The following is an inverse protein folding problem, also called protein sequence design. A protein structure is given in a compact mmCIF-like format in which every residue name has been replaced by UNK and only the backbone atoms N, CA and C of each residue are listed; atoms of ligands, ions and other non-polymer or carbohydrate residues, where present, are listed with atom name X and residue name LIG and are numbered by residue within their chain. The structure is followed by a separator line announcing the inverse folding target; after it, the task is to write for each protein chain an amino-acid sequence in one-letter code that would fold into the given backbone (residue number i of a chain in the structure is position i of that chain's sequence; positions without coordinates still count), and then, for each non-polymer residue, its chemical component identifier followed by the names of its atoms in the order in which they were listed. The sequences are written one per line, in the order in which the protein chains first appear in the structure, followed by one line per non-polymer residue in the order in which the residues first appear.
data_IF_998322763754
#
_entry.id   IF_998322763754
#
_cell.length_a   1.000
_cell.length_b   1.000
_cell.length_c   1.000
_cell.angle_alpha   90.00
_cell.angle_beta   90.00
_cell.angle_gamma   90.00
#
_symmetry.space_group_name_H-M   'P 1'
#
loop_
_entity.id
_entity.type
_entity.pdbx_description
1 polymer ?
#
# COMPACT_ATOMS: atom_id res chain seq x y z
N UNK A 1 -10.89 -5.48 -11.83
CA UNK A 1 -9.75 -4.96 -12.92
C UNK A 1 -9.19 -4.74 -13.03
N UNK A 2 -7.79 -4.32 -14.32
CA UNK A 2 -6.53 -5.17 -14.31
C UNK A 2 -5.72 -4.21 -14.27
N UNK A 3 -4.59 -4.93 -13.44
CA UNK A 3 -3.54 -4.59 -12.09
C UNK A 3 -2.73 -3.19 -13.39
N UNK A 4 -2.50 -2.57 -13.31
CA UNK A 4 -1.31 -1.52 -14.31
C UNK A 4 0.25 -2.22 -14.08
N UNK A 5 0.35 -2.79 -12.72
CA UNK A 5 2.11 -3.26 -12.80
C UNK A 5 1.97 -4.71 -13.66
N UNK A 6 0.93 -5.03 -13.59
CA UNK A 6 1.68 -7.07 -14.85
C UNK A 6 0.20 -7.25 -14.99
N UNK A 7 -0.68 -6.34 -14.85
CA UNK A 7 -1.87 -6.96 -16.30
C UNK A 7 -2.63 -7.65 -15.88
N UNK A 8 -2.50 -8.30 -14.71
CA UNK A 8 -3.60 -9.36 -13.87
C UNK A 8 -4.51 -9.12 -13.19
N UNK A 9 -5.24 -10.33 -12.33
CA UNK A 9 -6.10 -10.08 -11.66
C UNK A 9 -5.91 -9.48 -10.33
N UNK A 10 -4.90 -8.83 -9.78
CA UNK A 10 -4.30 -8.33 -8.33
C UNK A 10 -5.45 -7.82 -7.76
N UNK A 11 -6.06 -7.20 -8.35
CA UNK A 11 -7.29 -5.74 -8.15
C UNK A 11 -7.82 -5.92 -8.21
N UNK A 12 -8.97 -6.79 -6.92
CA UNK A 12 -10.54 -6.79 -6.33
C UNK A 12 -11.35 -5.91 -5.76
N UNK A 13 -12.32 -5.58 -6.34
CA UNK A 13 -13.12 -4.43 -5.55
C UNK A 13 -13.52 -4.43 -4.18
N UNK A 14 -13.27 -3.61 -3.35
CA UNK A 14 -13.20 -3.48 -1.54
C UNK A 14 -13.78 -4.88 -1.18
N UNK A 15 -15.77 -4.39 -1.45
CA UNK A 15 -16.78 -5.33 -0.96
C UNK A 15 -15.94 -6.60 -1.24
N UNK A 16 -15.76 -7.23 -2.07
CA UNK A 16 -14.99 -8.98 -2.31
C UNK A 16 -14.04 -9.05 -1.27
N UNK A 17 -12.66 -7.99 -1.46
CA UNK A 17 -12.07 -8.13 -0.52
C UNK A 17 -12.53 -8.34 0.99
N UNK A 18 -13.28 -7.35 1.41
CA UNK A 18 -14.14 -7.75 2.82
C UNK A 18 -14.74 -8.64 3.13
N UNK A 19 -15.48 -9.20 1.95
CA UNK A 19 -16.50 -10.57 2.04
C UNK A 19 -15.00 -11.97 2.20
N UNK A 20 -14.31 -12.11 1.79
CA UNK A 20 -13.23 -12.94 1.80
C UNK A 20 -12.06 -12.70 2.89
N UNK A 21 -11.84 -12.20 3.22
CA UNK A 21 -10.86 -11.50 4.25
C UNK A 21 -10.37 -12.47 5.31
N UNK A 22 -11.35 -12.90 6.36
CA UNK A 22 -11.21 -13.59 7.35
C UNK A 22 -10.72 -15.03 6.84
N UNK A 23 -11.57 -15.37 5.72
CA UNK A 23 -11.23 -17.67 5.05
C UNK A 23 -9.74 -17.11 4.40
N UNK A 24 -8.80 -15.99 3.74
CA UNK A 24 -8.12 -15.68 3.12
C UNK A 24 -7.10 -16.28 3.33
N UNK A 25 -6.37 -16.58 4.55
CA UNK A 25 -5.41 -16.65 4.85
C UNK A 25 -5.38 -18.35 6.17
N UNK A 26 -6.58 -18.22 6.35
CA UNK A 26 -6.85 -19.39 7.24
C UNK A 26 -6.69 -20.75 6.51
N UNK A 27 -6.33 -21.71 7.51
CA UNK A 27 -5.74 -23.08 6.95
C UNK A 27 -7.23 -23.97 7.24
N UNK A 28 -7.58 -25.21 5.93
CA UNK A 28 -8.13 -25.56 5.96
C UNK A 28 -8.45 -27.12 7.19
N UNK A 29 -9.07 -27.44 7.65
CA UNK A 29 -8.68 -29.16 8.14
C UNK A 29 -8.04 -30.12 7.82
N UNK A 30 -7.51 -30.05 6.21
CA UNK A 30 -6.39 -30.82 5.85
C UNK A 30 -5.30 -30.14 5.21
N UNK A 31 -4.39 -28.89 6.43
CA UNK A 31 -3.18 -28.26 6.13
C UNK A 31 -2.49 -28.79 7.02
N UNK A 32 -1.41 -29.05 6.91
CA UNK A 32 -0.04 -29.77 7.50
C UNK A 32 -0.39 -28.57 8.89
N UNK A 33 0.42 -29.05 9.79
CA UNK A 33 0.78 -28.43 11.12
C UNK A 33 1.69 -27.43 10.73
N UNK A 34 1.48 -26.26 11.81
CA UNK A 34 3.22 -25.36 11.61
C UNK A 34 4.43 -26.06 11.90
N UNK A 35 5.52 -26.06 10.78
CA UNK A 35 6.96 -26.09 10.89
C UNK A 35 7.42 -25.61 12.15
N UNK A 36 8.41 -26.18 12.31
CA UNK A 36 9.23 -26.34 13.35
C UNK A 36 10.60 -25.85 12.89
N UNK A 37 10.68 -24.70 12.10
CA UNK A 37 11.71 -24.21 11.73
C UNK A 37 11.81 -22.98 12.65
N UNK A 38 13.46 -23.12 13.09
CA UNK A 38 14.01 -22.61 13.96
C UNK A 38 14.67 -21.02 13.03
N UNK A 39 14.40 -20.19 13.17
CA UNK A 39 14.63 -18.81 12.36
C UNK A 39 15.50 -18.24 12.39
N UNK A 40 16.66 -18.46 13.50
CA UNK A 40 18.30 -17.81 13.59
C UNK A 40 18.74 -19.24 13.79
N UNK A 41 18.21 -20.13 12.95
CA UNK A 41 19.49 -21.39 12.66
C UNK A 41 19.77 -21.66 11.63
N UNK A 42 20.40 -22.31 10.83
CA UNK A 42 20.77 -22.44 8.98
C UNK A 42 19.70 -23.72 8.72
N UNK A 43 19.06 -23.38 7.87
CA UNK A 43 18.27 -24.28 7.18
C UNK A 43 18.50 -25.48 6.74
N UNK A 44 19.31 -26.67 7.32
CA UNK A 44 19.81 -27.98 6.15
C UNK A 44 18.96 -28.34 5.41
N UNK A 45 17.51 -28.71 5.72
CA UNK A 45 16.57 -28.92 4.56
C UNK A 45 16.51 -28.16 3.23
N UNK A 46 16.53 -29.15 2.01
CA UNK A 46 15.89 -28.55 0.74
C UNK A 46 14.44 -28.68 0.85
N UNK A 47 14.42 -27.68 0.74
CA UNK A 47 12.54 -26.98 0.67
C UNK A 47 12.09 -26.76 -0.77
N UNK A 48 11.20 -27.60 -1.28
CA UNK A 48 11.12 -26.75 -2.71
C UNK A 48 9.14 -26.38 -2.57
N UNK A 49 8.25 -26.60 -3.74
CA UNK A 49 7.26 -25.82 -4.68
C UNK A 49 6.12 -27.30 -3.94
N UNK A 50 6.55 -28.71 -3.45
CA UNK A 50 5.59 -29.37 -2.94
C UNK A 50 6.07 -29.37 -1.20
N UNK A 51 6.89 -28.84 -0.66
CA UNK A 51 6.84 -28.54 1.11
C UNK A 51 6.20 -28.19 1.62
N UNK A 52 5.21 -28.61 2.49
CA UNK A 52 4.34 -28.09 3.41
C UNK A 52 3.17 -27.63 2.45
N UNK A 53 3.00 -28.04 1.29
CA UNK A 53 1.84 -27.94 0.32
C UNK A 53 0.38 -28.49 1.02
N UNK A 54 -0.29 -28.10 1.43
CA UNK A 54 -1.99 -28.53 1.53
C UNK A 54 -2.49 -29.36 0.96
N UNK A 55 -2.96 -30.44 0.39
CA UNK A 55 -3.44 -31.49 -0.41
C UNK A 55 -4.54 -30.47 -1.05
N UNK A 56 -5.57 -30.33 -0.19
CA UNK A 56 -7.05 -30.22 -0.26
C UNK A 56 -6.78 -28.43 -1.23
N UNK A 57 -6.43 -27.25 0.15
CA UNK A 57 -6.69 -26.31 -0.65
C UNK A 57 -5.69 -25.27 -1.10
N UNK A 58 -4.32 -26.24 -1.43
CA UNK A 58 -3.31 -25.81 -2.41
C UNK A 58 -2.61 -24.73 -1.53
N UNK A 59 -2.86 -24.12 -0.10
CA UNK A 59 -2.02 -23.44 0.43
C UNK A 59 -1.00 -24.15 1.30
N UNK A 60 0.30 -23.23 2.11
CA UNK A 60 1.33 -23.65 2.74
C UNK A 60 1.57 -22.20 3.43
N UNK A 61 1.93 -22.87 4.92
CA UNK A 61 3.05 -22.36 6.06
C UNK A 61 3.78 -21.00 5.26
N UNK A 62 3.99 -19.70 5.54
CA UNK A 62 4.82 -18.85 5.50
C UNK A 62 6.34 -18.99 5.29
N UNK A 63 6.42 -20.32 6.35
CA UNK A 63 8.05 -20.22 6.65
C UNK A 63 8.76 -21.25 5.58
N UNK A 64 7.80 -22.20 5.40
CA UNK A 64 8.27 -23.05 4.20
C UNK A 64 8.26 -22.17 2.50
N UNK A 65 7.55 -21.54 2.35
CA UNK A 65 7.65 -20.14 1.33
C UNK A 65 8.89 -19.59 1.43
N UNK A 66 9.08 -19.20 2.33
CA UNK A 66 10.75 -18.33 2.86
C UNK A 66 11.66 -19.47 2.46
N UNK A 67 11.68 -20.60 2.98
CA UNK A 67 12.76 -22.09 3.00
C UNK A 67 12.74 -22.29 1.68
N UNK A 68 11.71 -22.55 0.73
CA UNK A 68 12.09 -22.75 -0.72
C UNK A 68 12.78 -21.38 -1.51
N UNK A 69 12.63 -20.19 -1.17
CA UNK A 69 13.04 -18.76 -1.52
C UNK A 69 14.98 -19.08 -0.96
N UNK A 70 15.06 -19.35 0.40
CA UNK A 70 16.21 -19.56 0.73
C UNK A 70 17.19 -20.59 0.01
N UNK A 71 16.62 -21.76 -0.62
CA UNK A 71 16.86 -23.19 -1.02
C UNK A 71 17.29 -22.35 -2.59
N UNK A 72 16.49 -21.84 -3.32
CA UNK A 72 16.99 -21.14 -4.69
C UNK A 72 17.85 -20.22 -4.45
N UNK A 73 18.13 -18.89 -3.62
CA UNK A 73 19.01 -18.12 -3.22
C UNK A 73 20.76 -19.11 -2.58
N UNK A 74 20.74 -20.05 -2.03
CA UNK A 74 22.00 -20.85 -1.96
C UNK A 74 22.66 -21.54 -3.27
N UNK A 75 21.15 -22.05 -3.63
CA UNK A 75 21.98 -22.98 -5.15
C UNK A 75 22.45 -21.94 -6.28
N UNK A 76 21.97 -20.91 -6.08
CA UNK A 76 22.68 -20.01 -7.16
C UNK A 76 23.98 -19.10 -6.36
N UNK A 77 24.45 -19.65 -5.04
CA UNK A 77 25.56 -18.56 -4.41
C UNK A 77 25.08 -17.63 -4.45
N UNK A 78 24.19 -16.70 -4.07
CA UNK A 78 23.99 -15.46 -3.54
C UNK A 78 23.88 -15.57 -2.16
N UNK A 79 23.11 -16.91 -1.54
CA UNK A 79 23.54 -16.96 0.30
C UNK A 79 24.47 -17.86 0.22
N UNK A 80 25.26 -17.79 1.79
CA UNK A 80 25.93 -19.11 2.38
C UNK A 80 24.96 -20.21 2.61
N UNK A 81 25.72 -21.54 2.89
CA UNK A 81 25.01 -22.84 3.07
C UNK A 81 24.45 -22.53 4.36
N UNK A 82 25.13 -21.46 5.10
CA UNK A 82 24.60 -21.55 6.40
C UNK A 82 23.67 -20.29 6.83
N UNK A 83 23.45 -19.83 5.88
CA UNK A 83 22.28 -18.86 5.74
C UNK A 83 20.74 -19.26 6.62
N UNK A 84 20.70 -18.07 7.07
CA UNK A 84 19.06 -17.75 7.95
C UNK A 84 17.88 -17.53 7.65
N UNK A 85 16.87 -18.45 8.01
CA UNK A 85 15.45 -18.28 6.94
C UNK A 85 15.33 -16.79 7.31
N UNK A 86 15.56 -15.46 8.17
CA UNK A 86 15.72 -14.42 8.45
C UNK A 86 15.76 -13.40 7.67
N UNK A 87 17.01 -13.93 6.85
CA UNK A 87 17.94 -13.57 6.00
C UNK A 87 17.55 -13.26 4.75
N UNK A 88 16.69 -13.87 4.46
CA UNK A 88 15.80 -13.94 2.89
C UNK A 88 15.45 -12.42 2.40
N UNK A 89 14.83 -12.02 3.47
CA UNK A 89 14.20 -10.45 3.28
C UNK A 89 12.52 -10.80 4.10
N UNK A 90 11.67 -9.57 3.60
CA UNK A 90 10.46 -9.29 4.17
C UNK A 90 9.18 -9.59 3.37
N UNK A 91 8.77 -10.24 3.73
CA UNK A 91 7.14 -10.70 3.22
C UNK A 91 6.18 -10.35 3.23
N UNK A 92 5.69 -9.35 2.32
CA UNK A 92 4.09 -8.85 2.45
C UNK A 92 3.17 -9.51 1.99
N UNK A 93 2.36 -9.80 2.82
CA UNK A 93 0.86 -10.61 2.02
C UNK A 93 0.04 -9.36 1.00
N UNK A 94 -0.34 -9.92 0.36
CA UNK A 94 -1.40 -8.89 -0.57
C UNK A 94 -1.95 -8.47 -0.50
N UNK A 95 -3.27 -9.14 0.98
CA UNK A 95 -4.00 -8.23 1.38
C UNK A 95 -3.88 -7.90 2.48
N UNK A 96 -2.78 -7.15 3.20
CA UNK A 96 -2.70 -6.94 5.01
C UNK A 96 -4.10 -6.65 5.38
N UNK A 97 -4.13 -7.37 6.38
CA UNK A 97 -4.43 -7.08 7.56
C UNK A 97 -4.26 -7.89 9.05
N UNK A 98 -5.15 -6.96 9.79
CA UNK A 98 -4.35 -7.89 11.70
C UNK A 98 -4.73 -9.07 11.33
N UNK A 99 -3.71 -10.27 11.24
CA UNK A 99 -3.82 -11.76 11.59
C UNK A 99 -3.14 -12.16 12.87
N UNK A 100 -4.24 -12.95 13.79
CA UNK A 100 -3.55 -13.46 15.21
C UNK A 100 -2.66 -14.59 15.23
N UNK A 101 -2.60 -15.46 13.58
CA UNK A 101 -1.93 -16.60 13.45
C UNK A 101 -0.90 -16.61 11.98
N UNK A 102 -0.01 -17.68 12.18
CA UNK A 102 0.55 -17.64 10.65
C UNK A 102 0.00 -17.56 9.55
N UNK A 103 -0.07 -17.15 9.06
CA UNK A 103 -0.75 -17.10 7.41
C UNK A 103 -0.60 -18.73 6.08
N UNK A 104 -1.70 -19.56 5.75
CA UNK A 104 -1.99 -20.41 5.08
C UNK A 104 -1.97 -19.19 3.51
N UNK A 105 -1.13 -19.58 3.02
CA UNK A 105 -0.92 -18.50 1.24
C UNK A 105 -0.58 -19.66 0.32
N UNK A 106 -1.86 -18.92 -0.64
CA UNK A 106 -1.72 -19.84 -1.93
C UNK A 106 -1.17 -19.04 -2.98
N UNK A 107 -1.03 -19.02 -4.27
CA UNK A 107 -0.28 -18.85 -5.04
C UNK A 107 -0.32 -17.19 -5.73
N UNK A 108 0.66 -16.07 -5.58
CA UNK A 108 0.54 -14.77 -6.39
C UNK A 108 -0.01 -13.72 -4.68
N UNK A 109 0.27 -14.74 -3.36
CA UNK A 109 -0.09 -13.62 -2.14
C UNK A 109 1.56 -13.06 -1.56
N UNK A 110 2.50 -13.13 -2.53
CA UNK A 110 3.77 -11.91 -1.24
C UNK A 110 3.90 -11.64 -2.54
N UNK A 111 4.34 -10.15 -2.01
CA UNK A 111 5.21 -9.40 -2.55
C UNK A 111 6.71 -9.63 -1.51
N UNK A 112 7.50 -10.05 -1.88
CA UNK A 112 9.18 -10.13 -1.29
C UNK A 112 9.89 -9.18 -1.67
N UNK A 113 10.34 -8.10 -0.32
CA UNK A 113 11.74 -7.55 -0.34
C UNK A 113 12.83 -7.45 -0.16
N UNK A 114 13.83 -8.01 -0.78
CA UNK A 114 14.98 -7.77 -0.46
C UNK A 114 16.27 -7.02 -0.86
N UNK A 115 17.25 -7.21 0.04
CA UNK A 115 18.37 -5.98 0.08
C UNK A 115 19.29 -6.09 -1.11
N UNK A 116 19.74 -7.97 -1.08
CA UNK A 116 20.36 -8.11 -2.05
C UNK A 116 19.82 -9.26 -2.74
N UNK A 117 20.17 -9.04 -4.38
CA UNK A 117 19.22 -9.52 -5.11
C UNK A 117 19.49 -9.38 -6.84
N UNK A 118 19.64 -9.99 -7.40
CA UNK A 118 19.62 -10.04 -9.11
C UNK A 118 18.48 -10.15 -10.10
N UNK A 119 18.03 -9.47 -11.22
CA UNK A 119 17.06 -9.71 -11.78
C UNK A 119 16.85 -11.08 -12.04
N UNK A 120 17.80 -11.75 -12.31
CA UNK A 120 17.93 -13.66 -12.88
C UNK A 120 16.96 -14.13 -11.89
N UNK A 121 17.57 -14.11 -10.56
CA UNK A 121 17.42 -14.82 -9.26
C UNK A 121 15.81 -14.32 -9.08
N UNK A 122 15.58 -13.21 -9.02
CA UNK A 122 14.17 -12.45 -8.55
C UNK A 122 13.08 -13.13 -10.12
N UNK A 123 13.12 -13.88 -11.24
CA UNK A 123 12.51 -14.03 -12.29
C UNK A 123 12.40 -15.51 -11.90
N UNK A 124 13.45 -16.33 -11.71
CA UNK A 124 13.23 -17.60 -10.75
C UNK A 124 12.64 -17.86 -9.64
N UNK A 125 12.54 -17.16 -9.16
CA UNK A 125 11.77 -17.02 -7.84
C UNK A 125 9.95 -17.09 -7.94
N UNK A 126 10.53 -15.97 -8.74
CA UNK A 126 8.37 -15.77 -9.39
C UNK A 126 7.91 -16.81 -10.24
N UNK A 127 8.99 -17.58 -10.49
CA UNK A 127 8.43 -18.94 -11.43
C UNK A 127 8.68 -20.11 -11.14
N UNK A 128 9.19 -20.46 -9.38
CA UNK A 128 10.02 -21.34 -8.92
C UNK A 128 8.88 -21.65 -7.59
N UNK A 129 8.23 -20.14 -6.86
CA UNK A 129 7.86 -19.94 -5.65
C UNK A 129 6.27 -19.66 -6.21
N UNK A 130 5.11 -20.30 -6.43
CA UNK A 130 4.01 -20.07 -7.01
C UNK A 130 3.06 -18.86 -6.47
N UNK A 131 3.25 -19.16 -4.43
CA UNK A 131 3.03 -17.81 -3.25
C UNK A 131 3.94 -16.71 -3.67
N UNK A 132 4.83 -16.30 -4.32
CA UNK A 132 6.01 -15.34 -4.51
C UNK A 132 4.80 -14.37 -5.89
N UNK A 133 4.16 -13.30 -5.57
CA UNK A 133 3.22 -12.44 -6.66
C UNK A 133 4.42 -11.34 -7.30
N UNK A 134 5.99 -10.82 -6.51
CA UNK A 134 6.44 -10.49 -6.86
C UNK A 134 8.44 -9.82 -6.30
N UNK A 135 8.90 -9.39 -6.80
CA UNK A 135 10.61 -9.55 -5.77
C UNK A 135 10.71 -7.92 -6.08
N UNK A 136 11.16 -7.31 -5.04
CA UNK A 136 11.46 -5.50 -5.23
C UNK A 136 12.64 -6.00 -4.54
N UNK A 137 13.56 -5.60 -4.82
CA UNK A 137 14.93 -4.86 -4.14
C UNK A 137 14.79 -3.85 -3.70
N UNK A 138 14.96 -3.59 -2.36
CA UNK A 138 15.33 -2.61 -1.97
C UNK A 138 16.41 -1.60 -2.32
N UNK A 139 16.47 -0.31 -2.24
CA UNK A 139 17.67 0.94 -2.51
C UNK A 139 17.43 1.72 -1.43
N UNK A 140 18.62 2.13 -0.41
CA UNK A 140 19.03 2.80 0.49
C UNK A 140 18.78 2.13 2.11
N UNK A 141 18.46 2.67 2.66
CA UNK A 141 17.97 2.01 4.08
C UNK A 141 16.76 1.95 4.65
N UNK A 142 16.49 1.08 5.03
CA UNK A 142 14.86 0.53 5.35
C UNK A 142 14.44 1.88 5.86
N UNK A 143 14.76 2.57 6.83
CA UNK A 143 14.24 4.11 7.27
C UNK A 143 14.01 5.05 6.51
N UNK A 144 14.83 5.01 5.11
CA UNK A 144 14.23 6.30 4.38
C UNK A 144 12.65 5.74 3.50
N UNK A 145 12.16 6.91 3.71
CA UNK A 145 10.98 7.00 2.90
C UNK A 145 10.77 6.85 1.31
N UNK A 146 9.67 5.69 0.79
CA UNK A 146 9.67 5.51 -0.51
C UNK A 146 8.74 7.01 -1.93
N UNK A 147 9.12 7.24 -2.33
CA UNK A 147 8.44 8.93 -2.72
C UNK A 147 9.56 10.20 -3.12
N UNK A 148 8.61 11.25 -2.67
CA UNK A 148 9.73 12.16 -2.58
C UNK A 148 9.60 12.93 -1.28
N UNK A 149 10.61 13.80 -0.93
CA UNK A 149 10.32 14.83 0.74
C UNK A 149 9.86 15.90 0.20
N UNK A 150 9.44 16.65 -1.19
CA UNK A 150 9.24 17.88 -1.92
C UNK A 150 9.72 17.53 -2.96
N UNK A 151 9.01 18.98 -4.16
CA UNK A 151 9.20 18.82 -5.26
C UNK A 151 10.42 19.21 -5.40
N UNK A 152 11.38 19.91 -4.89
CA UNK A 152 13.32 19.85 -5.05
C UNK A 152 14.16 18.79 -4.36
N UNK A 153 13.36 17.87 -4.16
CA UNK A 153 14.11 16.37 -4.11
C UNK A 153 13.92 15.20 -5.00
N UNK A 154 15.16 14.45 -5.04
CA UNK A 154 14.73 13.37 -6.09
C UNK A 154 14.36 12.27 -5.51
N UNK A 155 13.82 11.84 -5.94
CA UNK A 155 12.65 10.38 -6.14
C UNK A 155 13.80 8.86 -5.26
N UNK A 156 12.90 8.62 -3.80
CA UNK A 156 13.63 7.52 -3.75
C UNK A 156 12.75 6.68 -3.89
N UNK A 157 13.14 5.52 -4.99
CA UNK A 157 12.01 3.95 -5.19
C UNK A 157 12.96 2.88 -4.59
N UNK A 158 12.08 1.62 -4.82
CA UNK A 158 13.00 0.54 -5.08
C UNK A 158 12.70 0.26 -6.33
N UNK A 159 12.99 -0.84 -6.54
CA UNK A 159 13.44 -1.91 -7.99
C UNK A 159 12.18 -3.01 -7.46
N UNK A 160 11.13 -2.94 -8.65
CA UNK A 160 10.40 -4.17 -9.15
C UNK A 160 11.28 -4.89 -9.65
N UNK A 161 11.96 -6.07 -9.18
CA UNK A 161 13.14 -6.67 -10.54
C UNK A 161 11.72 -8.11 -11.09
N UNK A 162 10.95 -8.52 -10.57
CA UNK A 162 9.97 -9.52 -11.15
C UNK A 162 8.73 -9.80 -10.51
N UNK A 163 7.82 -10.01 -11.49
CA UNK A 163 6.56 -10.24 -11.18
C UNK A 163 5.41 -8.47 -11.15
N UNK A 164 4.76 -8.93 -9.45
CA UNK A 164 3.68 -7.55 -9.36
C UNK A 164 4.17 -7.38 -7.49
N UNK A 165 4.29 -5.71 -7.33
CA UNK A 165 4.22 -5.49 -6.26
C UNK A 165 2.88 -4.69 -5.65
N UNK A 166 1.87 -4.70 -6.17
CA UNK A 166 0.77 -4.00 -6.04
C UNK A 166 0.07 -4.85 -4.66
N UNK A 167 -0.30 -4.14 -4.19
CA UNK A 167 -0.42 -5.04 -2.22
C UNK A 167 -1.94 -3.86 -2.04
N UNK A 168 -2.81 -4.68 -1.20
CA UNK A 168 -4.50 -4.54 -0.67
C UNK A 168 -3.44 -3.88 1.15
N UNK A 169 -3.96 -2.61 1.27
CA UNK A 169 -4.05 -2.45 2.90
C UNK A 169 -5.44 -2.58 3.37
N UNK A 170 -5.83 -3.77 3.91
CA UNK A 170 -7.56 -3.23 4.37
C UNK A 170 -7.39 -2.47 5.73
N UNK A 171 -7.98 -1.37 5.71
CA UNK A 171 -7.94 -0.52 6.84
C UNK A 171 -9.54 -0.29 7.78
N UNK A 172 -9.30 -0.40 8.97
CA UNK A 172 -10.24 -0.87 9.60
C UNK A 172 -10.38 0.99 10.27
N UNK A 173 -11.76 1.61 10.30
CA UNK A 173 -12.19 2.78 11.35
C UNK A 173 -13.18 2.43 12.13
N UNK A 174 -13.65 3.00 13.27
CA UNK A 174 -14.73 3.36 13.70
C UNK A 174 -16.38 3.24 13.08
N UNK A 175 -16.11 3.86 12.03
CA UNK A 175 -17.05 4.31 11.00
C UNK A 175 -17.23 3.79 9.25
N UNK A 176 -16.02 2.43 9.53
CA UNK A 176 -16.03 1.88 8.27
C UNK A 176 -14.83 1.31 7.60
N UNK A 177 -14.97 0.11 6.65
CA UNK A 177 -13.65 0.27 6.52
C UNK A 177 -13.06 0.02 5.09
N UNK A 178 -11.81 0.15 4.22
CA UNK A 178 -11.40 0.26 3.02
C UNK A 178 -10.35 -0.66 2.47
N UNK A 179 -10.65 -0.64 1.40
CA UNK A 179 -9.17 -1.53 0.81
C UNK A 179 -8.24 -0.35 0.06
N UNK A 180 -7.14 -0.02 0.57
CA UNK A 180 -6.52 0.60 -0.07
C UNK A 180 -4.96 0.23 -0.88
N UNK A 181 -4.98 -0.41 -2.14
CA UNK A 181 -3.80 -0.31 -3.11
C UNK A 181 -2.92 0.42 -3.14
N UNK A 182 -1.69 -0.23 -3.10
CA UNK A 182 -0.34 0.58 -2.97
C UNK A 182 1.10 -0.47 -3.99
N UNK A 183 1.44 0.53 -4.50
CA UNK A 183 2.98 0.17 -5.10
C UNK A 183 3.63 0.01 -4.54
N UNK A 184 4.29 -1.06 -3.85
CA UNK A 184 5.68 -1.61 -2.72
C UNK A 184 6.42 -0.79 -2.90
N UNK A 185 7.05 -0.56 -4.56
CA UNK A 185 8.41 -0.42 -4.77
C UNK A 185 8.36 1.35 -4.93
N UNK A 186 6.90 2.01 -5.08
CA UNK A 186 7.16 3.25 -5.56
C UNK A 186 6.45 4.29 -4.28
N UNK A 187 5.70 3.83 -3.24
CA UNK A 187 5.53 4.20 -2.43
C UNK A 187 5.63 4.14 -0.65
N UNK A 188 6.23 4.64 0.37
CA UNK A 188 5.95 4.29 1.30
C UNK A 188 5.16 3.53 2.18
N UNK A 189 5.50 2.81 2.67
CA UNK A 189 4.63 1.45 3.59
C UNK A 189 4.46 2.36 5.09
N UNK A 190 3.24 2.64 5.01
CA UNK A 190 2.70 3.04 6.46
C UNK A 190 1.38 2.25 6.79
N UNK A 191 1.16 0.87 7.65
CA UNK A 191 0.19 0.62 8.63
C UNK A 191 0.41 1.31 9.67
N UNK A 192 -0.04 2.92 9.62
CA UNK A 192 0.18 3.29 11.53
C UNK A 192 -1.38 3.33 11.86
N UNK A 193 -1.68 2.57 13.02
CA UNK A 193 -2.81 2.82 13.72
C UNK A 193 -3.28 4.36 14.50
N UNK A 194 -1.94 5.36 14.36
CA UNK A 194 -2.51 6.06 15.41
C UNK A 194 -3.06 7.48 14.24
N UNK A 195 -2.82 6.90 12.64
CA UNK A 195 -3.55 8.30 12.10
C UNK A 195 -4.79 8.00 11.79
N UNK A 196 -5.26 6.60 12.04
CA UNK A 196 -6.40 5.86 11.72
C UNK A 196 -7.20 6.85 13.10
N UNK A 197 -6.66 6.77 14.24
CA UNK A 197 -7.37 6.87 15.50
C UNK A 197 -7.49 8.68 15.18
N UNK A 198 -6.54 8.95 14.95
CA UNK A 198 -7.09 10.75 14.42
C UNK A 198 -7.96 11.16 13.89
N UNK A 199 -8.26 10.43 12.66
CA UNK A 199 -9.87 10.22 11.96
C UNK A 199 -10.86 9.55 12.82
N UNK A 200 -10.83 8.94 13.11
CA UNK A 200 -11.80 8.34 14.97
C UNK A 200 -11.88 10.13 15.77
N UNK A 201 -11.31 10.38 16.04
CA UNK A 201 -11.34 11.43 16.95
C UNK A 201 -12.05 13.06 16.20
N UNK A 202 -11.73 12.89 15.06
CA UNK A 202 -12.47 14.06 14.36
C UNK A 202 -14.13 13.39 13.57
N UNK A 203 -14.01 11.90 13.37
CA UNK A 203 -15.35 11.39 13.04
C UNK A 203 -16.30 11.57 14.51
N UNK A 204 -16.27 11.29 16.17
CA UNK A 204 -16.63 11.52 17.07
C UNK A 204 -16.96 12.79 17.38
N UNK A 205 -16.13 13.94 16.95
CA UNK A 205 -16.52 15.07 17.24
C UNK A 205 -17.01 15.70 16.21
N UNK A 206 -18.20 14.91 15.62
CA UNK A 206 -18.83 15.31 14.22
C UNK A 206 -17.92 16.33 12.98
N UNK A 207 -16.72 16.35 13.30
CA UNK A 207 -16.10 17.21 12.45
C UNK A 207 -15.94 17.14 10.81
N UNK A 208 -15.98 16.32 10.86
CA UNK A 208 -15.88 15.50 9.78
C UNK A 208 -17.39 15.53 8.58
N UNK A 209 -18.22 15.07 9.39
CA UNK A 209 -19.50 15.39 8.26
C UNK A 209 -19.94 17.21 7.85
N UNK A 210 -20.31 16.90 6.40
CA UNK A 210 -20.28 18.04 5.62
C UNK A 210 -19.24 19.04 5.50
N UNK A 211 -18.21 18.71 5.70
CA UNK A 211 -16.75 19.13 6.21
C UNK A 211 -16.41 19.07 4.63
N UNK A 212 -15.54 19.93 4.16
CA UNK A 212 -14.86 20.29 3.16
C UNK A 212 -13.30 19.70 3.56
N UNK A 213 -12.06 19.12 3.29
CA UNK A 213 -11.17 18.04 3.93
C UNK A 213 -10.19 18.52 2.62
N UNK A 214 -9.23 18.58 2.72
CA UNK A 214 -7.95 19.02 2.33
C UNK A 214 -6.81 17.71 2.93
N UNK A 215 -6.48 16.11 1.94
CA UNK A 215 -5.42 15.53 2.06
C UNK A 215 -4.18 15.78 1.70
N UNK A 216 -3.54 16.84 1.70
CA UNK A 216 -2.59 17.39 1.77
C UNK A 216 -1.57 16.74 0.69
N UNK A 217 -0.88 15.83 1.55
CA UNK A 217 0.38 14.93 1.18
C UNK A 217 -0.54 13.40 1.06
N UNK A 218 -1.37 12.67 -0.03
CA UNK A 218 -2.18 12.31 0.04
C UNK A 218 -1.83 10.84 -0.01
N UNK A 219 -0.43 10.58 -0.39
CA UNK A 219 -0.08 9.15 -0.76
C UNK A 219 -0.75 8.52 -1.70
N UNK A 220 -1.47 7.27 -0.96
CA UNK A 220 -2.97 6.85 -1.57
C UNK A 220 -3.95 6.83 -1.29
N UNK A 221 -4.13 7.74 -0.32
CA UNK A 221 -5.23 8.63 -0.27
C UNK A 221 -6.29 7.86 0.86
N UNK A 222 -5.80 7.59 1.57
CA UNK A 222 -5.90 6.69 2.55
C UNK A 222 -6.96 7.82 4.02
N UNK A 223 -6.48 8.85 4.19
CA UNK A 223 -7.33 9.68 5.22
C UNK A 223 -8.52 10.68 4.88
N UNK A 224 -8.03 11.03 3.17
CA UNK A 224 -9.02 11.51 2.42
C UNK A 224 -10.08 10.52 2.37
N UNK A 225 -10.21 9.31 1.90
CA UNK A 225 -11.45 8.04 1.55
C UNK A 225 -11.64 8.11 2.66
N UNK A 226 -11.20 8.04 4.25
CA UNK A 226 -11.61 8.08 5.75
C UNK A 226 -12.51 9.22 5.50
N UNK A 227 -12.05 10.48 5.08
CA UNK A 227 -12.71 11.72 5.21
C UNK A 227 -14.31 11.53 5.11
N UNK A 228 -14.52 10.97 3.42
CA UNK A 228 -15.80 10.56 2.80
C UNK A 228 -16.45 9.67 3.49
N UNK A 229 -15.81 8.67 3.76
CA UNK A 229 -16.94 7.38 5.00
C UNK A 229 -17.09 8.31 6.28
N UNK A 230 -16.59 9.33 6.76
CA UNK A 230 -16.53 10.48 7.80
C UNK A 230 -17.76 11.08 7.22
N UNK A 231 -18.66 11.25 6.70
CA UNK A 231 -19.40 12.19 6.05
C UNK A 231 -19.04 13.43 5.40
N UNK A 232 -17.59 13.57 4.99
CA UNK A 232 -17.21 14.69 4.71
C UNK A 232 -18.13 15.33 2.78
N UNK A 233 -18.50 15.59 2.70
CA UNK A 233 -19.02 16.65 1.76
C UNK A 233 -18.36 16.56 0.57
N UNK A 234 -17.19 16.64 0.08
CA UNK A 234 -16.06 17.13 -0.50
C UNK A 234 -14.40 16.76 0.55
N UNK A 235 -13.88 16.43 -0.87
CA UNK A 235 -12.51 16.07 -0.55
C UNK A 235 -11.89 16.42 -1.49
N UNK A 236 -10.34 17.12 -1.28
CA UNK A 236 -9.35 17.15 -2.10
C UNK A 236 -8.02 16.88 -1.42
N UNK A 237 -7.90 15.45 -2.77
CA UNK A 237 -6.43 14.99 -2.62
C UNK A 237 -5.28 15.80 -3.44
N UNK A 238 -4.68 15.71 -2.86
CA UNK A 238 -2.97 16.42 -3.35
C UNK A 238 -2.16 15.65 -2.87
N UNK A 239 -1.10 15.67 -3.83
CA UNK A 239 0.03 15.11 -3.70
C UNK A 239 0.83 15.14 -5.36
N UNK A 240 2.14 15.81 -4.81
CA UNK A 240 3.60 16.04 -5.50
C UNK A 240 3.76 14.77 -6.67
N UNK A 241 3.44 13.53 -5.84
CA UNK A 241 3.88 12.62 -6.44
C UNK A 241 3.35 11.86 -7.25
N UNK A 242 3.73 11.39 -8.60
CA UNK A 242 2.33 11.12 -9.53
C UNK A 242 2.03 9.19 -9.12
N UNK A 243 2.74 8.89 -8.53
CA UNK A 243 2.63 7.34 -8.63
C UNK A 243 1.64 7.04 -7.13
N UNK A 244 1.86 8.27 -6.36
CA UNK A 244 0.67 8.06 -5.11
C UNK A 244 -0.62 8.35 -5.53
N UNK A 245 -1.21 9.62 -6.54
CA UNK A 245 -1.91 9.78 -7.14
C UNK A 245 -2.58 8.53 -8.03
N UNK A 246 -1.71 7.96 -9.03
CA UNK A 246 -2.38 6.43 -9.69
C UNK A 246 -2.93 5.95 -8.49
N UNK A 247 -2.22 5.61 -7.32
CA UNK A 247 -3.07 4.66 -6.05
C UNK A 247 -4.42 5.23 -5.31
N UNK A 248 -4.24 6.75 -5.48
CA UNK A 248 -5.02 7.40 -4.86
C UNK A 248 -6.68 7.10 -6.28
N UNK A 249 -6.45 7.20 -7.23
CA UNK A 249 -7.43 7.35 -7.93
C UNK A 249 -7.85 6.16 -8.09
N UNK A 250 -7.38 4.75 -8.12
CA UNK A 250 -7.44 3.45 -8.10
C UNK A 250 -8.08 3.01 -7.05
N UNK A 251 -8.07 3.77 -5.83
CA UNK A 251 -8.79 3.49 -4.91
C UNK A 251 -9.92 4.25 -4.38
N UNK A 252 -10.07 4.64 -4.61
CA UNK A 252 -11.11 5.71 -5.32
C UNK A 252 -12.68 4.56 -6.17
N UNK A 253 -11.88 3.74 -7.65
CA UNK A 253 -12.44 3.23 -8.07
C UNK A 253 -12.84 1.57 -7.20
N UNK A 254 -11.64 1.31 -6.33
CA UNK A 254 -12.21 0.13 -5.50
C UNK A 254 -12.86 0.23 -4.07
N UNK A 255 -12.66 1.24 -4.28
CA UNK A 255 -13.90 1.18 -2.79
C UNK A 255 -15.26 2.36 -3.26
N UNK A 256 -15.72 2.40 -4.55
CA UNK A 256 -16.28 3.13 -4.87
C UNK A 256 -17.95 2.83 -4.60
N UNK A 257 -18.40 1.20 -4.11
CA UNK A 257 -19.28 0.78 -3.92
C UNK A 257 -19.45 1.13 -2.37
N UNK A 258 -18.56 1.37 -1.85
CA UNK A 258 -18.19 1.56 -0.06
C UNK A 258 -18.55 3.09 -0.27
N UNK A 259 -18.02 4.03 -0.91
CA UNK A 259 -18.05 5.27 -0.69
C UNK A 259 -19.29 6.10 -1.55
N UNK A 260 -19.82 5.32 -2.20
CA UNK A 260 -21.23 5.87 -3.26
C UNK A 260 -20.29 6.82 -3.87
N UNK A 261 -19.31 6.72 -5.05
CA UNK A 261 -18.55 7.69 -5.50
C UNK A 261 -18.72 6.65 -6.78
N UNK A 262 -18.40 7.59 -8.10
CA UNK A 262 -18.49 7.47 -9.23
C UNK A 262 -17.05 8.49 -9.66
N UNK A 263 -15.86 7.97 -10.40
CA UNK A 263 -15.31 8.96 -10.98
C UNK A 263 -15.90 9.49 -12.56
N UNK A 264 -15.87 10.38 -12.82
CA UNK A 264 -16.43 11.55 -14.01
C UNK A 264 -15.53 12.56 -14.45
N UNK A 265 -14.33 11.91 -14.23
CA UNK A 265 -13.47 12.75 -15.25
C UNK A 265 -11.59 11.81 -14.49
N UNK A 266 -11.07 11.72 -15.45
CA UNK A 266 -9.77 11.35 -14.98
C UNK A 266 -9.23 11.95 -16.17
N UNK A 267 -7.43 12.26 -16.01
CA UNK A 267 -6.28 12.40 -17.11
C UNK A 267 -5.37 11.07 -17.22
N UNK A 268 -5.55 10.17 -17.80
CA UNK A 268 -4.85 9.27 -17.54
C UNK A 268 -2.99 9.33 -18.62
N UNK A 269 -3.47 10.29 -19.33
CA UNK A 269 -1.96 10.58 -20.22
C UNK A 269 -0.80 11.57 -19.38
N UNK A 270 -1.40 12.02 -18.61
CA UNK A 270 -0.38 12.69 -17.39
C UNK A 270 0.43 11.47 -16.85
N UNK A 271 1.75 12.42 -17.31
CA UNK A 271 3.23 11.80 -16.91
C UNK A 271 4.34 12.26 -16.34
N UNK A 272 3.82 13.35 -15.95
CA UNK A 272 4.82 13.97 -15.42
C UNK A 272 4.98 13.60 -14.25
N UNK A 273 6.41 13.15 -13.10
CA UNK A 273 6.77 12.55 -12.07
C UNK A 273 6.25 13.26 -10.69
N UNK A 274 6.49 14.82 -10.75
CA UNK A 274 6.54 15.31 -9.94
C UNK A 274 5.86 16.36 -10.04
N UNK A 275 4.74 16.66 -9.40
CA UNK A 275 3.76 17.71 -9.75
C UNK A 275 4.36 19.21 -9.33
N UNK A 276 4.00 20.48 -9.59
CA UNK A 276 3.89 21.65 -8.94
C UNK A 276 3.07 22.50 -9.61
N UNK A 277 2.52 22.96 -10.27
CA UNK A 277 1.58 23.79 -10.09
C UNK A 277 0.16 22.81 -9.86
N UNK A 278 -0.22 22.89 -9.41
CA UNK A 278 -2.04 21.91 -9.16
C UNK A 278 -2.90 21.52 -10.61
N UNK A 279 -2.32 20.66 -11.01
CA UNK A 279 -2.67 19.49 -12.03
C UNK A 279 -4.34 19.04 -11.63
N UNK A 280 -5.39 19.32 -12.06
CA UNK A 280 -6.53 18.16 -11.89
C UNK A 280 -6.54 17.03 -12.49
N UNK A 281 -6.32 15.66 -12.11
CA UNK A 281 -5.89 14.65 -12.34
C UNK A 281 -7.32 13.76 -12.59
N UNK A 282 -8.46 13.97 -11.71
CA UNK A 282 -9.27 12.98 -11.48
C UNK A 282 -10.63 13.32 -10.60
N UNK A 283 -11.70 13.23 -10.85
CA UNK A 283 -12.93 14.10 -10.09
C UNK A 283 -13.82 12.58 -10.30
N UNK A 284 -14.17 12.64 -8.99
CA UNK A 284 -15.21 11.86 -8.76
C UNK A 284 -16.91 12.40 -7.83
N UNK A 285 -17.79 12.01 -8.03
CA UNK A 285 -19.31 12.50 -7.79
C UNK A 285 -20.25 11.66 -7.52
N UNK A 286 -20.77 11.92 -6.15
CA UNK A 286 -21.46 10.77 -5.73
C UNK A 286 -22.12 11.39 -4.24
N UNK A 287 -22.00 10.16 -3.03
CA UNK A 287 -22.30 10.80 -1.81
C UNK A 287 -21.16 11.58 -1.06
N UNK A 288 -20.05 12.27 -1.88
CA UNK A 288 -19.52 13.29 -1.49
C UNK A 288 -18.61 13.47 -2.82
N UNK A 289 -18.53 14.92 -3.26
CA UNK A 289 -17.57 15.56 -4.39
C UNK A 289 -15.82 15.29 -4.45
N UNK A 290 -15.02 14.84 -4.73
CA UNK A 290 -13.82 14.23 -4.85
C UNK A 290 -13.12 14.97 -6.22
N UNK A 291 -11.81 15.84 -5.53
CA UNK A 291 -11.02 16.26 -6.30
C UNK A 291 -9.68 15.59 -6.23
N UNK A 292 -9.06 15.39 -7.36
CA UNK A 292 -7.32 14.97 -6.99
C UNK A 292 -6.49 15.75 -7.86
N UNK A 293 -5.98 16.30 -6.98
CA UNK A 293 -4.88 17.61 -7.86
C UNK A 293 -3.31 16.82 -7.85
N UNK A 294 -2.66 16.96 -8.28
CA UNK A 294 -0.90 16.74 -8.71
C UNK A 294 -0.35 18.01 -9.04
N UNK A 295 0.16 18.30 -7.85
CA UNK A 295 1.14 19.28 -7.14
C UNK A 295 1.66 19.26 -6.06
N UNK A 296 2.61 20.42 -5.77
CA UNK A 296 3.33 21.12 -4.63
C UNK A 296 1.79 22.12 -3.76
N UNK A 297 1.82 21.31 -2.46
CA UNK A 297 0.85 21.81 -1.38
C UNK A 297 1.14 23.13 -0.99
N UNK A 298 2.14 23.86 -1.61
CA UNK A 298 2.28 25.06 -1.81
C UNK A 298 1.60 26.04 -2.69
N UNK A 299 1.37 25.44 -3.47
CA UNK A 299 0.39 26.46 -4.69
C UNK A 299 -1.02 25.58 -4.34
N UNK A 300 -1.16 25.30 -3.64
CA UNK A 300 -2.68 24.39 -3.57
C UNK A 300 -3.72 25.87 -3.74
N UNK A 301 -3.41 26.40 -3.33
CA UNK A 301 -4.34 28.01 -3.02
C UNK A 301 -4.61 28.55 -4.53
N UNK A 302 -3.92 28.29 -5.68
CA UNK A 302 -4.48 27.97 -6.99
C UNK A 302 -5.45 28.18 -7.23
N UNK A 303 -5.88 26.70 -6.94
CA UNK A 303 -6.60 25.64 -6.87
C UNK A 303 -7.63 25.37 -6.39
N UNK A 304 -7.82 25.55 -4.72
CA UNK A 304 -8.63 25.56 -3.96
C UNK A 304 -8.58 26.87 -3.11
N UNK A 305 -10.08 27.21 -2.66
CA UNK A 305 -10.05 28.81 -1.94
C UNK A 305 -10.12 28.42 -0.49
N UNK A 306 -10.96 27.67 -0.65
CA UNK A 306 -11.66 27.39 1.29
C UNK A 306 -11.85 25.93 1.33
N UNK A 307 -11.79 25.63 2.54
CA UNK A 307 -11.84 24.45 3.50
C UNK A 307 -11.78 24.64 4.60
N UNK A 308 -12.58 23.61 5.13
CA UNK A 308 -12.81 23.51 6.50
C UNK A 308 -11.85 22.89 7.37
N UNK A 309 -11.10 21.82 7.25
CA UNK A 309 -9.91 21.11 7.12
C UNK A 309 -9.12 20.74 6.19
N UNK A 310 -7.52 20.91 7.12
CA UNK A 310 -6.34 20.19 6.55
C UNK A 310 -5.46 19.39 6.74
N UNK A 311 -5.65 18.14 6.08
CA UNK A 311 -4.75 16.86 7.00
C UNK A 311 -3.28 17.10 6.39
N UNK A 312 -2.35 17.15 7.20
CA UNK A 312 -0.81 17.61 6.79
C UNK A 312 -0.34 15.99 7.74
N UNK A 313 0.26 15.26 7.07
CA UNK A 313 0.63 13.97 6.38
C UNK A 313 1.70 13.80 5.91
N UNK A 314 3.12 14.24 6.85
CA UNK A 314 4.53 14.61 5.99
C UNK A 314 5.41 12.95 6.23
N UNK A 315 5.97 13.28 5.63
CA UNK A 315 7.23 11.68 6.22
C UNK A 315 8.15 12.04 7.85
N UNK A 316 8.42 10.95 8.27
CA UNK A 316 9.15 11.07 9.46
C UNK A 316 9.72 12.21 9.39
N UNK A 317 10.51 12.41 8.46
CA UNK A 317 12.26 13.43 8.19
C UNK A 317 11.54 14.36 8.08
N UNK A 318 10.56 14.98 7.71
CA UNK A 318 9.91 15.74 7.59
C UNK A 318 8.96 16.93 8.62
N UNK A 319 9.72 18.14 8.72
CA UNK A 319 9.19 19.05 9.59
C UNK A 319 7.39 19.76 8.84
N UNK A 320 6.32 19.12 9.61
CA UNK A 320 5.18 19.89 8.92
C UNK A 320 4.49 21.74 9.28
N UNK A 321 5.47 21.92 10.15
CA UNK A 321 5.44 23.41 9.95
C UNK A 321 5.52 24.52 9.08
N UNK A 322 6.53 24.12 7.77
CA UNK A 322 6.81 25.16 6.91
C UNK A 322 5.40 24.89 6.00
N UNK A 323 4.56 23.94 6.07
CA UNK A 323 3.60 23.40 5.03
C UNK A 323 2.47 24.08 5.65
N UNK A 324 1.86 23.97 6.69
CA UNK A 324 1.04 24.85 7.79
C UNK A 324 0.92 26.25 7.33
N UNK A 325 1.91 26.81 7.30
CA UNK A 325 1.83 28.55 6.98
C UNK A 325 1.11 28.66 5.81
N UNK A 326 0.64 28.04 4.81
CA UNK A 326 0.31 27.77 2.95
C UNK A 326 -0.99 27.32 3.30
N UNK A 327 -1.32 26.68 4.40
CA UNK A 327 -2.71 26.02 4.16
C UNK A 327 -3.41 26.80 5.47
N UNK A 328 -3.09 27.56 6.31
CA UNK A 328 -3.47 28.53 6.59
C UNK A 328 -4.67 29.62 6.09
N UNK A 329 -3.91 29.85 5.06
CA UNK A 329 -5.19 30.89 4.62
C UNK A 329 -5.94 29.86 3.68
N UNK A 330 -6.16 28.87 3.33
CA UNK A 330 -7.27 27.89 2.79
C UNK A 330 -8.08 27.25 3.52
N UNK A 331 -7.30 27.43 4.83
CA UNK A 331 -8.27 26.57 6.30
C UNK A 331 -8.58 26.50 7.49
N UNK A 332 -9.68 26.35 8.06
CA UNK A 332 -10.61 26.55 9.23
C UNK A 332 -9.73 25.96 10.27
N UNK A 333 -9.31 24.41 9.91
CA UNK A 333 -8.30 23.69 10.92
C UNK A 333 -7.03 23.32 10.21
N UNK A 334 -5.90 22.68 11.18
CA UNK A 334 -4.77 21.85 10.25
C UNK A 334 -4.70 21.04 11.19
N UNK A 335 -4.79 19.96 10.75
CA UNK A 335 -4.82 18.32 11.44
C UNK A 335 -3.58 17.89 11.12
N UNK A 336 -1.95 18.11 12.12
CA UNK A 336 -1.13 17.23 11.60
C UNK A 336 -1.06 15.65 12.48
N UNK A 337 -0.70 14.77 11.21
CA UNK A 337 -1.41 13.20 10.86
C UNK A 337 -0.02 12.81 12.21
#
# INVERSE_FOLDING_TARGET
MKCPTCNGDCILPARKVLDDILGMYMACGSCPPDPEFIKNLPLSDKIDSQSGLCPECKKRHLDFIMGNVLTILKEKGLFPQDALLREVGTPLISFGYQIPYPPRLGAKNIVLIMDSITKDIAEEIVEKVPEIKGVVKRRGLQSQSIGILDTDSSPHTYDLLSGCDMRCDVVLSLFGELCVYKNQSKIHIEFNNTKIKKMEELYLKGELEGAVVIDGFCGPGTLGLLSVLGGAKKVIFNDAWLPALRNTILNIKVNSSLLGLKIVFENPDHNELIGNEPLLLARAQGAAEVMVYHGDIRKLDMAVKESDICLIDTFPSMAPARFMAVCRDMTKKIIII
#
